data_IF_492418805097
#
_entry.id   IF_492418805097
#
_cell.length_a   1.000
_cell.length_b   1.000
_cell.length_c   1.000
_cell.angle_alpha   90.00
_cell.angle_beta   90.00
_cell.angle_gamma   90.00
#
_symmetry.space_group_name_H-M   'P 1'
#
loop_
_entity.id
_entity.type
_entity.pdbx_description
1 polymer ?
#
# COMPACT_ATOMS: atom_id res chain seq x y z
N UNK A 1 1.57 16.48 14.05
CA UNK A 1 0.32 15.98 13.56
C UNK A 1 -0.19 15.62 11.56
N UNK A 2 0.97 15.85 11.77
CA UNK A 2 0.91 15.43 10.15
C UNK A 2 1.64 14.13 9.55
N UNK A 3 2.08 13.38 10.44
CA UNK A 3 3.13 11.98 9.86
C UNK A 3 2.03 10.43 9.92
N UNK A 4 0.92 11.10 11.16
CA UNK A 4 -0.03 9.99 11.02
C UNK A 4 -0.75 9.78 10.20
N UNK A 5 -1.00 11.51 9.94
CA UNK A 5 -2.12 11.28 8.62
C UNK A 5 -1.68 10.56 7.41
N UNK A 6 -0.39 10.99 7.06
CA UNK A 6 0.33 10.36 5.54
C UNK A 6 0.27 8.90 5.67
N UNK A 7 0.64 8.38 6.51
CA UNK A 7 0.33 6.67 6.48
C UNK A 7 -0.87 6.14 6.36
N UNK A 8 -2.43 6.72 6.75
CA UNK A 8 -3.63 6.87 6.79
C UNK A 8 -4.03 7.10 5.59
N UNK A 9 -3.47 8.49 4.64
CA UNK A 9 -4.00 8.91 3.58
C UNK A 9 -3.64 7.98 2.34
N UNK A 10 -2.04 7.22 2.38
CA UNK A 10 -1.91 6.30 1.83
C UNK A 10 -2.65 4.99 1.59
N UNK A 11 -2.87 4.60 2.69
CA UNK A 11 -3.51 3.21 2.83
C UNK A 11 -5.08 3.72 2.83
N UNK A 12 -5.68 4.67 2.60
CA UNK A 12 -7.23 5.03 2.55
C UNK A 12 -6.81 5.25 0.32
N UNK A 13 -5.97 5.88 0.33
CA UNK A 13 -5.60 5.67 -1.18
C UNK A 13 -5.17 4.70 -2.34
N UNK A 14 -4.79 3.91 -1.39
CA UNK A 14 -4.36 2.37 -1.83
C UNK A 14 -5.63 1.55 -1.77
N UNK A 15 -6.65 1.33 -0.51
CA UNK A 15 -7.98 1.00 -0.84
C UNK A 15 -8.98 1.54 -1.63
N UNK A 16 -8.94 2.78 -1.50
CA UNK A 16 -9.62 3.57 -3.18
C UNK A 16 -9.64 2.80 -4.20
N UNK A 17 -8.21 3.00 -4.89
CA UNK A 17 -7.60 2.20 -6.26
C UNK A 17 -7.72 0.79 -6.40
N UNK A 18 -7.64 -0.22 -5.04
CA UNK A 18 -8.25 -1.48 -5.04
C UNK A 18 -9.70 -1.10 -5.26
N UNK A 19 -10.75 -0.83 -4.65
CA UNK A 19 -12.28 -1.02 -4.87
C UNK A 19 -12.44 0.13 -6.17
N UNK A 20 -11.60 0.64 -6.56
CA UNK A 20 -12.32 1.60 -7.51
C UNK A 20 -11.58 0.70 -8.80
N UNK A 21 -10.91 0.05 -9.06
CA UNK A 21 -10.05 -1.18 -9.82
C UNK A 21 -11.40 -2.50 -10.11
N UNK A 22 -11.51 -2.97 -8.46
CA UNK A 22 -13.19 -3.64 -8.35
C UNK A 22 -14.04 -2.97 -9.25
N UNK A 23 -14.73 -2.04 -8.84
CA UNK A 23 -15.97 -1.55 -9.29
C UNK A 23 -15.80 -1.19 -10.76
N UNK A 24 -14.67 -0.73 -11.47
CA UNK A 24 -14.75 -0.42 -12.88
C UNK A 24 -14.11 -1.88 -13.58
N UNK A 25 -14.02 -2.74 -12.99
CA UNK A 25 -13.55 -4.23 -13.66
C UNK A 25 -11.87 -3.83 -14.09
N UNK A 26 -11.19 -3.20 -13.68
CA UNK A 26 -9.85 -2.89 -14.32
C UNK A 26 -8.96 -3.80 -13.25
N UNK A 27 -8.59 -4.71 -14.06
CA UNK A 27 -7.48 -5.84 -13.42
C UNK A 27 -6.08 -4.75 -13.28
N UNK A 28 -5.56 -3.93 -13.91
CA UNK A 28 -4.44 -3.43 -13.68
C UNK A 28 -4.55 -2.62 -11.97
N UNK A 29 -5.69 -2.13 -11.53
CA UNK A 29 -5.48 -1.36 -10.74
C UNK A 29 -5.76 -2.10 -9.45
N UNK A 30 -6.47 -2.72 -9.62
CA UNK A 30 -6.32 -4.15 -8.50
C UNK A 30 -4.96 -4.97 -8.34
N UNK A 31 -4.07 -4.90 -9.41
CA UNK A 31 -2.51 -6.03 -9.30
C UNK A 31 -1.71 -4.72 -8.41
N UNK A 32 -2.14 -3.45 -9.53
CA UNK A 32 -0.85 -2.45 -8.68
C UNK A 32 -1.34 -2.20 -7.17
N UNK A 33 -2.96 -1.76 -6.67
CA UNK A 33 -3.02 -2.06 -5.14
C UNK A 33 -2.24 -3.03 -4.20
N UNK A 34 -2.55 -4.11 -4.74
CA UNK A 34 -2.08 -4.87 -3.92
C UNK A 34 -0.71 -5.23 -4.24
N UNK A 35 -0.22 -4.92 -5.22
CA UNK A 35 1.65 -5.15 -5.73
C UNK A 35 2.44 -4.44 -4.31
N UNK A 36 1.46 -3.15 -4.52
CA UNK A 36 1.92 -1.59 -3.57
C UNK A 36 2.07 -2.53 -2.11
N UNK A 37 1.18 -2.92 -1.95
CA UNK A 37 0.85 -3.45 -0.44
C UNK A 37 1.78 -4.56 -0.26
N UNK A 38 1.88 -4.99 -1.13
CA UNK A 38 3.05 -6.43 -0.97
C UNK A 38 4.34 -5.93 -0.61
N UNK A 39 4.39 -5.13 -1.15
CA UNK A 39 6.06 -4.28 -1.80
C UNK A 39 6.04 -3.56 -0.21
N UNK A 40 5.07 -2.49 0.23
CA UNK A 40 5.16 -2.21 1.35
C UNK A 40 5.31 -2.84 2.83
N UNK A 41 4.53 -3.90 2.91
CA UNK A 41 5.32 -4.74 3.64
C UNK A 41 6.84 -5.59 3.52
N UNK A 42 7.21 -5.85 2.32
CA UNK A 42 8.32 -6.53 2.04
C UNK A 42 9.19 -5.37 2.71
N UNK A 43 9.30 -4.31 2.28
CA UNK A 43 10.13 -3.07 2.92
C UNK A 43 10.36 -2.07 4.04
N UNK A 44 9.31 -2.54 4.70
CA UNK A 44 9.21 -2.36 6.24
C UNK A 44 9.66 -3.81 6.80
N UNK A 45 9.51 -4.86 6.23
CA UNK A 45 10.36 -6.17 6.93
C UNK A 45 11.68 -5.79 6.49
N UNK A 46 12.21 -5.36 5.57
CA UNK A 46 13.64 -5.69 5.38
C UNK A 46 14.32 -4.66 6.14
N UNK A 47 13.67 -3.51 6.11
CA UNK A 47 14.16 -2.53 6.90
C UNK A 47 14.24 -2.90 8.39
N UNK A 48 13.93 -3.43 9.53
CA UNK A 48 13.41 -3.65 10.53
C UNK A 48 14.75 -4.99 10.72
N UNK A 49 14.70 -5.77 9.61
CA UNK A 49 15.74 -7.06 9.44
C UNK A 49 17.07 -5.85 9.58
N UNK A 50 17.11 -5.16 8.90
CA UNK A 50 18.79 -3.97 8.73
C UNK A 50 18.43 -3.40 9.71
N UNK A 51 18.00 -2.94 10.56
CA UNK A 51 17.92 -2.13 11.90
C UNK A 51 18.39 -2.69 12.60
N UNK A 52 17.80 -4.06 13.04
CA UNK A 52 17.70 -4.91 14.29
C UNK A 52 19.65 -6.17 13.78
N UNK A 53 20.29 -5.92 12.34
CA UNK A 53 21.73 -6.21 12.79
C UNK A 53 22.52 -4.87 12.48
#
# INVERSE_FOLDING_TARGET
>A
MTEKFDDKAEELKGKAKEATGKATGNEQWQAEGKTEQVKGALKQAGEKVKDAF
#
